data_IF_071781328643
#
_entry.id   IF_071781328643
#
_cell.length_a   1.000
_cell.length_b   1.000
_cell.length_c   1.000
_cell.angle_alpha   90.00
_cell.angle_beta   90.00
_cell.angle_gamma   90.00
#
_symmetry.space_group_name_H-M   'P 1'
#
loop_
_entity.id
_entity.type
_entity.pdbx_description
1 polymer ?
#
# COMPACT_ATOMS: atom_id res chain seq x y z
N UNK A 1 14.63 8.10 -27.94
CA UNK A 1 14.36 6.82 -27.49
C UNK A 1 13.62 7.64 -25.73
N UNK A 2 12.13 7.05 -26.03
CA UNK A 2 11.78 7.83 -25.52
C UNK A 2 11.86 6.18 -24.38
N UNK A 3 12.25 6.73 -23.14
CA UNK A 3 12.02 5.04 -22.45
C UNK A 3 10.31 4.91 -22.36
N UNK A 4 10.07 3.50 -22.08
CA UNK A 4 8.60 3.19 -21.95
C UNK A 4 8.20 3.29 -20.45
N UNK A 5 7.61 4.53 -20.13
CA UNK A 5 6.96 4.71 -18.78
C UNK A 5 6.19 3.48 -18.55
N UNK A 6 6.05 2.61 -18.18
CA UNK A 6 5.02 1.14 -17.26
C UNK A 6 4.47 2.32 -16.59
N UNK A 7 2.91 2.08 -16.86
CA UNK A 7 1.85 2.86 -15.70
C UNK A 7 1.99 1.83 -14.49
N UNK A 8 2.00 2.47 -13.16
CA UNK A 8 1.76 2.32 -11.70
C UNK A 8 1.05 1.97 -11.42
N UNK A 9 0.85 0.51 -10.75
CA UNK A 9 -0.32 0.24 -10.32
C UNK A 9 -0.46 -0.08 -8.69
N UNK A 10 0.87 0.06 -8.00
CA UNK A 10 1.33 0.62 -6.68
C UNK A 10 1.50 1.77 -6.23
N UNK A 11 1.56 2.49 -6.97
CA UNK A 11 2.45 4.31 -6.77
C UNK A 11 1.59 4.40 -5.39
N UNK A 12 1.84 5.02 -4.14
CA UNK A 12 0.89 5.90 -3.49
C UNK A 12 0.72 5.09 -2.67
N UNK A 13 0.84 3.85 -2.50
CA UNK A 13 0.19 2.84 -1.52
C UNK A 13 1.12 2.82 -0.38
N UNK A 14 2.13 3.27 -0.24
CA UNK A 14 3.21 3.20 0.60
C UNK A 14 4.05 4.36 0.74
N UNK A 15 4.73 4.95 2.03
CA UNK A 15 5.14 6.27 2.75
C UNK A 15 6.55 5.93 1.79
N UNK A 16 7.06 6.73 1.00
CA UNK A 16 8.53 7.10 0.41
C UNK A 16 9.72 6.35 1.68
N UNK A 17 10.88 5.53 1.24
CA UNK A 17 11.56 5.49 2.27
C UNK A 17 11.75 6.48 3.28
N UNK A 18 12.72 7.45 2.57
CA UNK A 18 13.21 8.50 2.75
C UNK A 18 12.68 9.03 3.85
N UNK A 19 11.31 9.07 3.82
CA UNK A 19 9.93 10.02 4.61
C UNK A 19 9.93 9.33 5.37
N UNK A 20 9.71 7.27 5.38
CA UNK A 20 9.44 6.82 6.68
C UNK A 20 10.75 7.15 7.67
N UNK A 21 12.16 6.86 6.77
CA UNK A 21 13.28 6.90 7.95
C UNK A 21 12.94 8.23 8.46
N UNK A 22 12.98 9.22 8.05
CA UNK A 22 12.70 10.36 9.27
C UNK A 22 12.02 9.94 9.76
N UNK A 23 10.69 9.96 9.74
CA UNK A 23 9.36 9.74 10.97
C UNK A 23 9.78 8.42 12.18
N UNK A 24 10.30 7.86 11.43
CA UNK A 24 11.27 7.22 12.39
C UNK A 24 11.89 7.66 13.89
N UNK A 25 12.88 8.79 13.37
CA UNK A 25 14.08 9.39 13.88
C UNK A 25 13.62 10.63 14.29
N UNK A 26 12.86 11.17 13.88
CA UNK A 26 12.08 12.13 14.26
C UNK A 26 10.62 12.47 14.36
N UNK A 27 10.49 12.63 15.98
CA UNK A 27 9.09 12.16 16.57
C UNK A 27 8.22 13.35 16.07
N UNK A 28 8.94 14.58 15.75
CA UNK A 28 8.03 16.20 15.77
C UNK A 28 7.80 16.07 14.43
N UNK A 29 8.47 15.83 13.49
CA UNK A 29 7.98 15.82 12.06
C UNK A 29 7.16 14.47 11.84
N UNK A 30 7.49 13.32 12.48
CA UNK A 30 6.23 12.43 12.81
C UNK A 30 4.71 12.52 13.16
N UNK A 31 4.56 13.57 14.23
CA UNK A 31 3.27 14.20 14.64
C UNK A 31 3.20 15.02 13.56
N UNK A 32 4.12 15.77 13.06
CA UNK A 32 3.64 16.84 11.91
C UNK A 32 2.72 16.25 10.54
N UNK A 33 3.39 14.38 9.96
CA UNK A 33 3.37 13.96 9.48
C UNK A 33 1.98 13.45 9.28
N UNK A 34 1.93 12.68 10.07
CA UNK A 34 0.41 12.48 10.84
C UNK A 34 -1.47 13.29 11.22
N UNK A 35 -0.35 14.55 11.07
CA UNK A 35 -1.29 15.70 11.49
C UNK A 35 -2.21 16.11 10.25
N UNK A 36 -0.79 16.24 9.15
CA UNK A 36 -1.75 17.03 8.03
C UNK A 36 -0.31 16.82 6.71
N UNK A 37 -0.84 15.49 6.18
CA UNK A 37 0.15 14.67 5.02
C UNK A 37 0.63 15.42 4.01
N UNK A 38 -0.59 15.93 3.59
CA UNK A 38 -0.44 16.88 2.65
C UNK A 38 0.31 17.80 2.57
N UNK A 39 0.16 18.75 3.65
CA UNK A 39 0.79 19.87 3.76
C UNK A 39 2.76 19.54 4.06
N UNK A 40 2.88 18.50 4.94
CA UNK A 40 4.32 18.12 4.73
C UNK A 40 4.80 17.27 3.63
N UNK A 41 3.90 16.35 3.05
CA UNK A 41 4.68 15.28 1.44
C UNK A 41 4.64 16.63 0.68
N UNK A 42 4.17 17.63 0.24
CA UNK A 42 4.17 18.41 -0.82
C UNK A 42 5.61 19.31 -0.76
N UNK A 43 5.95 19.92 0.49
CA UNK A 43 7.57 20.28 1.06
C UNK A 43 8.16 19.30 0.47
N UNK A 44 8.28 17.97 0.46
CA UNK A 44 9.49 17.18 0.65
C UNK A 44 9.23 15.98 -0.58
N UNK A 45 8.27 16.06 -1.18
CA UNK A 45 8.30 14.95 -2.42
C UNK A 45 8.20 16.06 -3.74
N UNK A 46 9.11 15.69 -4.22
CA UNK A 46 9.07 16.50 -5.69
C UNK A 46 8.05 15.67 -7.04
N UNK A 47 7.54 16.10 -7.60
CA UNK A 47 6.33 15.66 -8.35
C UNK A 47 5.25 15.57 -7.53
N UNK A 48 4.94 15.84 -6.49
CA UNK A 48 3.38 15.55 -5.42
C UNK A 48 2.20 15.87 -6.26
N UNK A 49 1.12 14.88 -6.62
CA UNK A 49 0.24 14.44 -7.23
C UNK A 49 -0.93 15.77 -6.53
N UNK A 50 -1.56 16.40 -7.77
CA UNK A 50 -2.40 17.55 -7.71
C UNK A 50 -3.91 17.05 -7.28
N UNK A 51 -4.69 17.13 -6.78
CA UNK A 51 -6.08 16.68 -6.55
C UNK A 51 -6.47 15.23 -5.86
N UNK A 52 -5.33 14.80 -5.38
CA UNK A 52 -5.11 14.13 -4.38
C UNK A 52 -5.26 14.13 -2.38
N UNK A 53 -6.01 13.41 -1.96
CA UNK A 53 -5.23 13.88 -0.32
C UNK A 53 -4.68 12.32 -0.20
N UNK A 54 -4.05 12.65 0.80
CA UNK A 54 -3.46 11.83 1.43
C UNK A 54 -3.58 11.46 3.12
N UNK A 55 -3.60 10.18 3.49
CA UNK A 55 -3.56 9.45 4.87
C UNK A 55 -2.49 8.74 4.93
N UNK A 56 -1.97 9.11 6.09
CA UNK A 56 -1.18 7.88 6.50
C UNK A 56 -1.64 7.33 7.89
N UNK A 57 -1.42 5.55 7.60
CA UNK A 57 -1.98 4.37 7.91
C UNK A 57 -0.56 4.00 8.76
N UNK A 58 -0.66 4.04 10.20
CA UNK A 58 0.82 3.73 10.88
C UNK A 58 0.51 2.15 11.39
N UNK A 59 1.46 1.11 10.91
CA UNK A 59 1.24 0.03 11.56
C UNK A 59 1.85 -0.03 12.92
N UNK A 60 1.07 -0.92 14.05
CA UNK A 60 1.42 -1.11 15.06
C UNK A 60 2.12 -2.24 15.41
N UNK A 61 2.13 -2.71 17.02
CA UNK A 61 2.95 -3.95 17.27
C UNK A 61 2.40 -5.22 16.66
N UNK A 62 1.42 -5.39 16.59
CA UNK A 62 0.24 -6.72 15.71
C UNK A 62 -0.41 -6.27 14.74
N UNK A 63 -0.38 -5.26 14.10
CA UNK A 63 -1.40 -4.61 12.84
C UNK A 63 -0.33 -4.07 11.93
N UNK A 64 -0.93 -4.52 10.73
CA UNK A 64 -0.33 -4.17 9.19
C UNK A 64 -1.32 -3.65 8.64
N UNK A 65 -1.18 -2.55 7.87
CA UNK A 65 -2.13 -2.40 6.87
C UNK A 65 -1.90 -2.32 5.74
N UNK A 66 -2.55 -2.81 4.77
CA UNK A 66 -2.39 -3.08 3.23
C UNK A 66 -3.12 -1.97 2.27
N UNK A 67 -3.01 -1.65 1.40
CA UNK A 67 -3.55 -0.29 0.74
C UNK A 67 -3.95 -1.18 -0.82
N UNK A 68 -5.25 -1.02 -0.55
CA UNK A 68 -6.11 -1.57 -2.25
C UNK A 68 -5.96 -0.68 -3.04
N UNK A 69 -4.95 -0.13 -4.32
CA UNK A 69 -4.93 0.77 -5.28
C UNK A 69 -6.44 0.50 -5.88
N UNK A 70 -6.71 1.94 -5.97
CA UNK A 70 -7.94 2.03 -6.73
C UNK A 70 -7.37 1.68 -8.46
N UNK A 71 -8.42 0.98 -9.10
CA UNK A 71 -8.30 0.80 -10.47
C UNK A 71 -8.23 2.09 -11.22
N UNK A 72 -7.26 2.78 -11.97
CA UNK A 72 -7.32 3.71 -12.43
C UNK A 72 -8.26 3.42 -13.77
N UNK A 73 -8.43 4.69 -14.48
CA UNK A 73 -9.11 4.34 -15.82
C UNK A 73 -8.69 3.80 -16.91
N UNK A 74 -7.18 3.83 -16.67
CA UNK A 74 -6.43 3.42 -17.66
C UNK A 74 -5.91 2.08 -18.22
N UNK A 75 -6.45 1.53 -17.18
CA UNK A 75 -6.46 0.22 -16.98
C UNK A 75 -7.53 -0.35 -17.69
N UNK A 76 -8.74 0.03 -18.13
CA UNK A 76 -10.13 -0.19 -18.44
C UNK A 76 -9.79 -1.44 -19.72
N UNK A 77 -8.87 -1.14 -20.34
CA UNK A 77 -8.94 -2.35 -21.59
C UNK A 77 -7.90 -3.06 -21.18
N UNK A 78 -7.55 -3.46 -19.78
CA UNK A 78 -6.17 -4.17 -19.97
C UNK A 78 -6.81 -5.75 -19.36
N UNK A 79 -6.42 -6.64 -19.87
CA UNK A 79 -6.66 -8.06 -19.27
C UNK A 79 -6.51 -8.10 -17.53
N UNK A 80 -6.99 -9.43 -17.24
CA UNK A 80 -6.64 -9.86 -16.10
C UNK A 80 -4.98 -10.15 -16.26
N UNK A 81 -4.57 -10.65 -17.28
CA UNK A 81 -3.09 -11.33 -16.70
C UNK A 81 -1.87 -9.69 -17.67
N UNK A 82 -2.72 -9.27 -18.08
CA UNK A 82 -1.05 -8.19 -18.41
C UNK A 82 -1.72 -7.08 -17.20
N UNK A 83 -2.76 -7.19 -15.89
CA UNK A 83 -2.87 -6.32 -15.11
C UNK A 83 -1.76 -7.07 -13.71
N UNK A 84 -2.37 -8.47 -13.58
CA UNK A 84 -1.02 -9.79 -12.68
C UNK A 84 0.34 -9.69 -13.14
N UNK A 85 0.28 -9.74 -14.45
CA UNK A 85 2.34 -9.25 -15.19
C UNK A 85 2.47 -8.21 -14.37
N UNK A 86 1.67 -7.33 -14.23
CA UNK A 86 2.40 -5.56 -14.44
C UNK A 86 2.87 -5.48 -13.00
N UNK A 87 1.23 -6.19 -12.09
CA UNK A 87 1.76 -6.12 -10.62
C UNK A 87 2.47 -6.74 -9.83
N UNK A 88 2.87 -8.53 -10.98
CA UNK A 88 3.99 -8.60 -10.20
C UNK A 88 5.65 -8.38 -10.31
N UNK A 89 5.47 -7.68 -11.51
CA UNK A 89 6.67 -6.95 -12.03
C UNK A 89 7.04 -5.88 -11.25
N UNK A 90 6.20 -4.86 -10.64
CA UNK A 90 5.96 -3.71 -9.91
C UNK A 90 6.11 -4.47 -8.01
N UNK A 91 5.49 -5.11 -7.75
CA UNK A 91 5.53 -5.13 -6.18
C UNK A 91 6.90 -6.18 -5.74
N UNK A 92 7.55 -7.13 -7.02
CA UNK A 92 8.56 -7.71 -6.74
C UNK A 92 8.36 -9.02 -5.62
N UNK A 93 7.14 -9.13 -5.39
CA UNK A 93 6.18 -10.27 -4.54
C UNK A 93 5.30 -10.67 -4.92
N UNK A 94 5.30 -12.09 -5.04
CA UNK A 94 3.98 -12.79 -5.70
C UNK A 94 3.05 -13.33 -4.59
N UNK A 95 3.94 -13.91 -3.51
CA UNK A 95 2.58 -14.44 -2.11
C UNK A 95 2.70 -13.83 -0.82
N UNK A 96 4.77 -13.53 -0.62
CA UNK A 96 4.62 -12.38 0.84
C UNK A 96 3.91 -11.38 0.82
N UNK A 97 3.48 -10.91 1.98
CA UNK A 97 2.98 -10.10 3.11
C UNK A 97 4.54 -9.38 3.52
N UNK A 98 4.90 -8.14 2.38
CA UNK A 98 6.03 -7.54 2.86
C UNK A 98 5.33 -5.99 3.19
N UNK A 99 4.98 -5.51 1.70
CA UNK A 99 5.00 -4.13 1.92
C UNK A 99 3.82 -3.18 1.21
N UNK A 100 3.61 -3.85 0.07
CA UNK A 100 2.28 -3.99 -0.44
C UNK A 100 1.51 -5.05 -0.27
N UNK A 101 0.11 -4.65 -1.22
CA UNK A 101 -0.73 -5.69 -0.90
C UNK A 101 -0.68 -6.84 -2.01
N UNK A 102 -0.38 -8.21 -1.50
CA UNK A 102 0.40 -9.03 -2.94
C UNK A 102 -0.51 -9.36 -4.27
N UNK A 103 0.20 -9.26 -5.35
CA UNK A 103 -0.70 -9.20 -6.81
C UNK A 103 -1.97 -10.36 -6.89
N UNK A 104 -1.79 -11.37 -6.43
CA UNK A 104 -2.73 -12.55 -6.02
C UNK A 104 -4.21 -11.69 -5.81
N UNK A 105 -3.89 -10.84 -4.24
CA UNK A 105 -4.74 -10.29 -3.81
C UNK A 105 -5.60 -9.78 -4.49
N UNK A 106 -4.85 -8.20 -5.16
CA UNK A 106 -5.00 -7.48 -5.84
C UNK A 106 -5.83 -7.70 -6.96
N UNK A 107 -5.69 -8.69 -7.96
CA UNK A 107 -6.04 -8.81 -9.26
C UNK A 107 -7.44 -9.52 -8.46
N UNK A 108 -7.66 -10.63 -8.06
CA UNK A 108 -8.71 -10.84 -7.14
C UNK A 108 -9.62 -9.98 -6.79
N UNK A 109 -9.36 -8.72 -5.62
CA UNK A 109 -9.96 -8.00 -5.16
C UNK A 109 -10.91 -7.07 -6.01
N UNK A 110 -9.84 -7.11 -7.44
CA UNK A 110 -10.30 -5.83 -8.83
C UNK A 110 -11.57 -6.42 -9.61
N UNK A 111 -11.27 -8.43 -9.28
CA UNK A 111 -12.50 -9.12 -10.56
C UNK A 111 -13.64 -9.57 -9.55
N UNK A 112 -13.09 -9.70 -8.15
CA UNK A 112 -14.46 -10.61 -8.11
C UNK A 112 -14.68 -9.52 -6.65
N UNK A 113 -16.04 -8.59 -6.89
CA UNK A 113 -16.64 -7.83 -5.83
C UNK A 113 -17.15 -8.49 -4.68
N UNK A 114 -17.38 -9.89 -4.36
CA UNK A 114 -17.24 -10.59 -3.01
C UNK A 114 -16.06 -11.06 -2.34
N UNK A 115 -15.08 -11.08 -2.58
CA UNK A 115 -14.10 -11.57 -2.18
C UNK A 115 -13.23 -9.62 -1.83
N UNK A 116 -13.58 -9.11 -2.49
CA UNK A 116 -13.28 -7.38 -2.22
C UNK A 116 -13.80 -7.03 -0.86
N UNK A 117 -14.81 -7.26 -0.85
CA UNK A 117 -16.00 -7.13 0.06
C UNK A 117 -15.30 -7.78 1.48
N UNK A 118 -15.40 -8.94 1.09
CA UNK A 118 -14.41 -9.89 2.40
C UNK A 118 -13.22 -9.10 2.61
N UNK A 119 -12.40 -8.93 1.74
CA UNK A 119 -11.14 -8.36 2.01
C UNK A 119 -10.62 -7.10 2.76
N UNK A 120 -11.86 -6.50 3.03
CA UNK A 120 -12.35 -4.90 3.28
C UNK A 120 -12.85 -5.14 4.28
N UNK A 121 -13.17 -6.08 5.35
CA UNK A 121 -13.90 -5.91 6.30
C UNK A 121 -13.12 -6.90 7.02
N UNK A 122 -12.75 -7.79 6.43
CA UNK A 122 -12.04 -9.14 7.42
C UNK A 122 -10.64 -9.73 6.39
N UNK A 123 -10.10 -9.00 6.57
CA UNK A 123 -8.37 -8.99 5.59
C UNK A 123 -7.87 -10.52 6.08
N UNK A 124 -7.36 -10.85 7.38
CA UNK A 124 -6.63 -11.99 7.58
C UNK A 124 -8.14 -13.53 6.74
N UNK A 125 -9.26 -13.69 7.24
CA UNK A 125 -10.46 -14.63 6.35
C UNK A 125 -9.83 -14.41 4.97
N UNK A 126 -9.74 -13.17 4.11
CA UNK A 126 -9.68 -13.22 2.96
C UNK A 126 -8.53 -13.57 2.38
N UNK A 127 -7.42 -12.87 3.12
CA UNK A 127 -5.63 -13.58 2.84
C UNK A 127 -5.62 -15.17 3.16
N UNK A 128 -6.22 -15.55 4.06
CA UNK A 128 -6.45 -17.33 4.26
C UNK A 128 -7.05 -17.74 3.50
N UNK A 129 -7.90 -17.26 3.09
CA UNK A 129 -8.88 -18.16 1.74
C UNK A 129 -8.34 -18.35 0.25
N UNK A 130 -7.11 -17.23 0.30
CA UNK A 130 -5.67 -17.66 -1.28
C UNK A 130 -4.60 -18.46 -0.58
N UNK A 131 -4.73 -19.17 0.41
CA UNK A 131 -3.57 -19.75 1.07
C UNK A 131 -2.34 -19.11 1.67
N UNK A 132 -2.71 -17.60 1.83
CA UNK A 132 -1.52 -16.85 2.22
C UNK A 132 -1.30 -16.81 4.09
N UNK A 133 -0.21 -16.91 4.42
CA UNK A 133 -0.12 -16.91 5.91
C UNK A 133 -0.48 -15.52 6.01
N UNK A 134 -0.67 -15.16 7.27
CA UNK A 134 -0.44 -13.89 7.99
C UNK A 134 0.19 -13.91 9.00
N UNK A 135 0.89 -14.49 9.06
CA UNK A 135 2.35 -14.90 10.18
C UNK A 135 1.84 -14.36 11.97
N UNK A 136 0.76 -14.55 12.30
CA UNK A 136 -0.09 -13.77 13.42
C UNK A 136 -0.13 -12.37 13.38
N UNK A 137 0.19 -11.79 11.93
CA UNK A 137 -0.12 -10.25 12.90
C UNK A 137 -1.79 -10.17 12.00
N UNK A 138 -2.69 -9.17 12.47
CA UNK A 138 -3.98 -8.98 12.34
C UNK A 138 -3.71 -7.66 10.98
N UNK A 139 -4.43 -8.17 9.81
CA UNK A 139 -4.34 -7.09 8.63
C UNK A 139 -5.22 -6.28 8.38
N UNK A 140 -5.41 -4.88 8.36
CA UNK A 140 -6.08 -4.18 7.76
C UNK A 140 -5.95 -3.26 6.10
N UNK A 141 -7.27 -3.60 5.39
CA UNK A 141 -7.44 -3.59 4.05
C UNK A 141 -7.91 -2.06 3.83
N UNK A 142 -7.15 -1.22 3.41
CA UNK A 142 -8.10 0.32 3.22
C UNK A 142 -7.73 0.27 1.55
N UNK A 143 -8.92 0.93 0.36
CA UNK A 143 -8.76 1.08 -0.80
C UNK A 143 -8.82 2.73 -0.93
N UNK A 144 -7.98 2.78 -1.64
CA UNK A 144 -7.73 3.98 -2.63
C UNK A 144 -8.97 4.64 -3.54
N UNK A 145 -9.36 5.64 -3.10
CA UNK A 145 -10.60 6.26 -4.48
C UNK A 145 -9.56 6.76 -5.64
N UNK A 146 -10.27 7.80 -6.83
CA UNK A 146 -9.62 8.89 -7.30
C UNK A 146 -8.97 9.74 -6.72
N UNK A 147 -9.51 9.96 -5.67
CA UNK A 147 -9.56 11.35 -4.81
C UNK A 147 -8.51 11.12 -3.79
N UNK A 148 -9.04 10.16 -2.74
CA UNK A 148 -8.37 9.65 -1.65
C UNK A 148 -7.11 8.47 -1.32
N UNK A 149 -6.02 8.81 -0.87
CA UNK A 149 -5.09 7.62 -0.97
C UNK A 149 -4.49 7.56 0.51
N UNK A 150 -4.00 6.54 0.76
CA UNK A 150 -3.37 5.85 2.42
C UNK A 150 -2.65 5.49 1.47
N UNK A 151 -1.12 5.98 2.51
CA UNK A 151 -0.08 5.73 2.72
C UNK A 151 0.27 4.92 4.04
N UNK A 152 1.00 3.34 3.83
CA UNK A 152 1.69 2.86 5.02
C UNK A 152 2.69 3.13 5.75
N UNK A 153 2.49 3.83 6.18
CA UNK A 153 4.16 4.16 7.34
C UNK A 153 4.30 2.74 8.23
N UNK A 154 5.39 1.71 7.69
CA UNK A 154 5.60 0.76 8.44
C UNK A 154 6.68 0.76 9.88
N UNK A 155 6.82 -0.13 10.56
CA UNK A 155 7.00 0.03 12.16
C UNK A 155 8.65 0.00 11.46
N UNK A 156 9.20 0.62 12.09
CA UNK A 156 11.01 0.87 11.80
C UNK A 156 11.19 -0.71 12.16
N UNK A 157 12.48 -0.81 11.33
CA UNK A 157 13.29 -2.02 10.95
C UNK A 157 14.16 -1.95 12.45
N UNK A 158 14.03 -1.15 13.13
CA UNK A 158 14.92 -1.16 14.85
C UNK A 158 14.39 -1.40 15.67
N UNK A 159 12.82 -1.10 15.67
CA UNK A 159 11.89 -1.51 16.69
C UNK A 159 12.00 -3.56 16.61
N UNK A 160 12.31 -4.07 15.51
CA UNK A 160 12.12 -5.61 15.01
C UNK A 160 13.21 -6.07 15.72
N UNK A 161 14.60 -5.85 16.52
CA UNK A 161 15.81 -5.94 16.52
C UNK A 161 15.49 -5.99 18.39
N UNK A 162 14.69 -6.26 19.16
CA UNK A 162 14.17 -6.27 20.58
C UNK A 162 14.79 -7.79 20.41
N UNK A 163 15.76 -8.55 20.74
CA UNK A 163 15.89 -9.95 21.08
C UNK A 163 15.05 -10.66 21.95
N UNK A 164 14.77 -12.16 21.04
CA UNK A 164 14.64 -12.78 21.81
C UNK A 164 15.55 -14.38 21.18
#
# INVERSE_FOLDING_TARGET
MSALTIPTIYDWTILPRTIAARAWTDATFKAALLANPNMILSKNINRWPSGISFTILEDQESTRHLILPHKKAQFASWTREQLMDTAMYESEADMSLCDVIPAVVLIEAWFNPTFKSSLLSNANSALSSLGINTGGYTYQVTENTSTNYHLVLPKSPSDGNSTS
#
